data_IF_806809716392
#
_entry.id   IF_806809716392
#
_cell.length_a   1.000
_cell.length_b   1.000
_cell.length_c   1.000
_cell.angle_alpha   90.00
_cell.angle_beta   90.00
_cell.angle_gamma   90.00
#
_symmetry.space_group_name_H-M   'P 1'
#
loop_
_entity.id
_entity.type
_entity.pdbx_description
1 polymer ?
#
# COMPACT_ATOMS: atom_id res chain seq x y z
N UNK A 1 8.56 7.46 10.20
CA UNK A 1 8.53 8.85 10.12
C UNK A 1 7.70 8.39 8.64
N UNK A 2 6.34 9.28 8.01
CA UNK A 2 5.60 9.22 6.60
C UNK A 2 6.56 9.86 5.54
N UNK A 3 7.00 9.33 4.77
CA UNK A 3 8.28 10.28 4.14
C UNK A 3 7.50 10.56 2.39
N UNK A 4 6.61 9.16 2.62
CA UNK A 4 5.31 9.49 1.38
C UNK A 4 3.78 9.02 1.70
N UNK A 5 3.11 10.04 0.58
CA UNK A 5 1.07 9.33 1.14
C UNK A 5 1.16 8.87 -0.67
N UNK A 6 0.95 7.70 -0.51
CA UNK A 6 0.19 6.82 -1.64
C UNK A 6 -1.02 7.21 -2.01
N UNK A 7 -1.56 8.10 -3.02
CA UNK A 7 -3.51 7.82 -2.88
C UNK A 7 -3.74 6.72 -3.95
N UNK A 8 -4.46 6.21 -3.16
CA UNK A 8 -5.63 5.00 -3.49
C UNK A 8 -4.16 3.61 -3.94
N UNK A 9 -4.62 2.03 -4.40
CA UNK A 9 -4.06 1.40 -4.56
C UNK A 9 -4.77 0.96 -5.86
N UNK A 10 -4.41 0.38 -6.58
CA UNK A 10 -4.40 -0.06 -8.36
C UNK A 10 -5.71 0.43 -8.57
N UNK A 11 -5.60 1.36 -8.93
CA UNK A 11 -6.89 2.43 -9.46
C UNK A 11 -7.46 1.13 -11.28
N UNK A 12 -6.46 0.81 -11.65
CA UNK A 12 -6.57 0.31 -12.97
C UNK A 12 -6.68 -1.24 -13.05
N UNK A 13 -6.78 -1.89 -11.54
CA UNK A 13 -7.81 -2.87 -10.74
C UNK A 13 -8.99 -2.73 -10.70
N UNK A 14 -10.11 -3.53 -11.54
CA UNK A 14 -11.56 -3.75 -11.42
C UNK A 14 -11.61 -4.00 -10.15
N UNK A 15 -10.94 -5.07 -9.27
CA UNK A 15 -11.14 -5.42 -7.60
C UNK A 15 -10.69 -3.93 -6.83
N UNK A 16 -10.13 -2.89 -6.94
CA UNK A 16 -9.85 -2.00 -6.31
C UNK A 16 -10.52 -0.55 -6.29
N UNK A 17 -10.91 -0.07 -8.23
CA UNK A 17 -11.93 0.92 -8.35
C UNK A 17 -12.62 0.52 -9.09
N UNK A 18 -13.96 0.59 -8.93
CA UNK A 18 -15.38 -0.13 -10.03
C UNK A 18 -15.45 0.82 -10.71
N UNK A 19 -14.39 0.38 -11.84
CA UNK A 19 -14.53 1.99 -12.93
C UNK A 19 -15.69 1.07 -14.33
N UNK A 20 -16.27 -0.25 -13.69
CA UNK A 20 -17.64 0.37 -14.56
C UNK A 20 -18.51 0.91 -14.18
N UNK A 21 -18.18 1.63 -12.91
CA UNK A 21 -19.08 3.33 -12.64
C UNK A 21 -18.69 4.18 -12.71
N UNK A 22 -17.17 4.06 -12.92
CA UNK A 22 -16.15 5.39 -13.06
C UNK A 22 -15.55 5.29 -13.97
N UNK A 23 -16.45 4.69 -15.71
CA UNK A 23 -15.83 4.32 -16.74
C UNK A 23 -14.88 5.18 -17.57
N UNK A 24 -14.21 6.40 -17.73
CA UNK A 24 -13.28 6.96 -17.89
C UNK A 24 -12.37 7.70 -17.01
N UNK A 25 -12.40 7.19 -15.52
CA UNK A 25 -11.87 7.62 -14.38
C UNK A 25 -11.81 8.87 -14.36
N UNK A 26 -12.73 9.77 -14.80
CA UNK A 26 -12.84 11.17 -14.31
C UNK A 26 -13.11 11.39 -12.84
N UNK A 27 -13.50 10.84 -12.31
CA UNK A 27 -14.07 10.68 -10.74
C UNK A 27 -12.62 10.51 -9.80
N UNK A 28 -11.94 9.90 -9.90
CA UNK A 28 -10.77 9.10 -9.67
C UNK A 28 -9.56 10.23 -9.71
N UNK A 29 -9.80 10.77 -11.16
CA UNK A 29 -9.02 12.14 -11.75
C UNK A 29 -9.17 13.11 -10.85
N UNK A 30 -10.28 13.66 -10.44
CA UNK A 30 -10.52 15.03 -9.59
C UNK A 30 -10.51 14.34 -8.29
N UNK A 31 -10.82 12.84 -7.93
CA UNK A 31 -10.42 12.94 -6.42
C UNK A 31 -9.08 12.85 -6.32
N UNK A 32 -7.88 12.50 -6.62
CA UNK A 32 -6.53 12.18 -6.51
C UNK A 32 -6.00 14.18 -6.52
N UNK A 33 -6.11 14.87 -7.55
CA UNK A 33 -6.15 15.62 -7.89
C UNK A 33 -6.57 16.81 -6.42
N UNK A 34 -7.60 16.81 -6.09
CA UNK A 34 -7.89 17.34 -4.63
C UNK A 34 -6.94 16.73 -3.20
N UNK A 35 -7.23 16.21 -3.24
CA UNK A 35 -6.35 14.73 -2.30
C UNK A 35 -4.69 15.62 -2.39
N UNK A 36 -3.91 15.18 -3.53
CA UNK A 36 -2.95 15.96 -3.41
C UNK A 36 -2.60 17.69 -3.22
N UNK A 37 -3.41 17.98 -3.33
CA UNK A 37 -3.40 19.65 -3.44
C UNK A 37 -3.77 20.06 -1.78
N UNK A 38 -4.68 19.51 -1.35
CA UNK A 38 -5.02 19.39 0.03
C UNK A 38 -3.54 18.96 0.74
N UNK A 39 -2.73 17.60 0.29
CA UNK A 39 -1.25 17.69 0.89
C UNK A 39 -0.09 18.70 0.47
N UNK A 40 -0.20 19.39 -0.31
CA UNK A 40 0.46 20.42 -1.01
C UNK A 40 0.38 21.69 -0.02
N UNK A 41 -0.97 22.08 0.57
CA UNK A 41 -1.32 22.86 1.55
C UNK A 41 -0.88 23.00 2.58
N UNK A 42 -0.39 21.87 3.37
CA UNK A 42 -0.20 21.08 4.92
C UNK A 42 1.55 20.74 4.55
N UNK A 43 2.34 19.97 3.83
CA UNK A 43 3.09 19.70 3.33
C UNK A 43 3.68 19.46 2.60
N UNK A 44 4.17 21.16 1.46
CA UNK A 44 4.81 20.98 0.21
C UNK A 44 5.89 20.12 0.07
N UNK A 45 6.73 19.41 0.94
CA UNK A 45 8.28 18.78 0.79
C UNK A 45 7.52 17.21 0.53
N UNK A 46 6.23 16.62 1.00
CA UNK A 46 5.51 15.36 1.65
C UNK A 46 5.94 14.50 -0.21
N UNK A 47 6.00 13.68 -0.53
CA UNK A 47 6.23 13.21 -2.11
C UNK A 47 4.48 12.38 -1.58
N UNK A 48 4.26 12.38 -2.82
CA UNK A 48 2.47 12.31 -3.36
C UNK A 48 3.46 11.10 -4.54
N UNK A 49 2.62 9.68 -4.27
CA UNK A 49 2.52 8.20 -5.14
C UNK A 49 1.32 8.51 -5.50
N UNK A 50 1.22 8.08 -7.07
CA UNK A 50 0.20 7.38 -7.50
C UNK A 50 -0.09 5.92 -7.21
N UNK A 51 -0.85 5.21 -6.85
CA UNK A 51 -1.37 4.02 -5.93
C UNK A 51 -1.02 2.94 -7.19
N UNK A 52 -0.51 2.32 -6.81
CA UNK A 52 0.52 1.17 -7.76
C UNK A 52 -0.47 0.84 -8.58
N UNK A 53 -0.40 0.31 -10.04
CA UNK A 53 -0.72 0.62 -11.17
C UNK A 53 -0.99 -1.18 -11.43
N UNK A 54 -1.41 -1.40 -11.55
CA UNK A 54 -2.00 -3.72 -11.67
C UNK A 54 -3.07 -3.71 -12.48
N UNK A 55 -2.82 -3.98 -13.77
CA UNK A 55 -1.58 -4.17 -14.50
C UNK A 55 -0.66 -2.88 -14.81
N UNK A 56 0.61 -3.31 -15.15
CA UNK A 56 1.50 -2.72 -15.38
C UNK A 56 1.19 -1.26 -16.72
N UNK A 57 0.61 -0.18 -17.09
CA UNK A 57 -0.33 -0.18 -18.09
C UNK A 57 0.29 1.71 -18.36
N UNK A 58 0.90 1.69 -19.22
CA UNK A 58 1.33 2.72 -20.00
C UNK A 58 0.24 3.84 -20.35
N UNK A 59 -0.96 3.33 -20.88
CA UNK A 59 -1.70 4.21 -21.23
C UNK A 59 -3.03 4.62 -20.49
N UNK A 60 -3.10 4.02 -19.13
CA UNK A 60 -3.54 4.58 -18.33
C UNK A 60 -3.03 6.02 -17.62
N UNK A 61 -1.21 5.67 -17.20
CA UNK A 61 -0.64 6.63 -16.67
C UNK A 61 -1.20 7.87 -18.13
N UNK A 62 -1.25 7.73 -19.37
CA UNK A 62 -1.22 9.01 -20.36
C UNK A 62 -2.92 9.26 -20.28
N UNK A 63 -4.00 8.62 -19.79
CA UNK A 63 -5.15 9.03 -19.54
C UNK A 63 -4.99 10.24 -18.44
N UNK A 64 -4.44 9.89 -17.46
CA UNK A 64 -4.37 10.32 -15.97
C UNK A 64 -3.87 11.82 -16.41
N UNK A 65 -2.33 11.26 -17.43
CA UNK A 65 -1.88 12.59 -18.08
C UNK A 65 -2.82 13.56 -18.40
N UNK A 66 -3.39 13.16 -19.70
CA UNK A 66 -4.82 14.42 -19.94
C UNK A 66 -5.75 14.70 -19.35
N UNK A 67 -5.67 14.43 -17.81
CA UNK A 67 -6.90 15.36 -16.69
C UNK A 67 -6.07 15.59 -16.07
N UNK A 68 -4.18 15.88 -16.69
CA UNK A 68 -3.94 16.78 -15.34
C UNK A 68 -3.24 16.11 -13.79
N UNK A 69 -3.10 15.04 -13.80
CA UNK A 69 -2.96 14.00 -12.45
C UNK A 69 -1.82 13.90 -12.06
N UNK A 70 -1.12 13.44 -13.47
CA UNK A 70 0.28 13.26 -13.14
C UNK A 70 1.20 14.69 -12.70
N UNK A 71 0.68 15.91 -12.71
CA UNK A 71 1.37 16.82 -12.63
C UNK A 71 1.46 17.15 -10.91
N UNK A 72 0.16 16.96 -10.42
CA UNK A 72 0.18 17.21 -9.24
C UNK A 72 0.40 15.74 -8.30
N UNK A 73 1.32 15.06 -8.91
CA UNK A 73 1.50 13.51 -8.60
C UNK A 73 3.62 13.41 -8.25
N UNK A 74 4.38 13.07 -7.85
CA UNK A 74 5.96 12.96 -7.39
C UNK A 74 6.20 12.11 -7.81
N UNK A 75 5.64 10.62 -8.16
CA UNK A 75 6.05 9.01 -8.46
C UNK A 75 5.04 8.52 -8.89
N UNK A 76 5.13 7.61 -9.95
CA UNK A 76 4.45 6.93 -10.38
C UNK A 76 4.52 5.39 -10.21
N UNK A 77 3.95 4.66 -9.29
CA UNK A 77 4.00 3.48 -8.72
C UNK A 77 3.58 2.42 -9.15
N UNK A 78 4.03 0.96 -9.50
CA UNK A 78 3.65 -0.05 -10.11
C UNK A 78 3.85 -1.17 -9.15
N UNK A 79 2.95 -2.50 -9.62
CA UNK A 79 2.87 -3.74 -9.20
C UNK A 79 3.14 -4.73 -9.48
N UNK A 80 3.64 -5.59 -8.93
CA UNK A 80 4.14 -6.85 -10.04
C UNK A 80 4.03 -8.53 -9.53
N UNK A 81 3.57 -9.29 -9.93
CA UNK A 81 3.91 -10.43 -9.44
C UNK A 81 4.05 -11.57 -10.42
N UNK A 82 5.03 -11.71 -11.58
CA UNK A 82 4.99 -12.12 -12.59
C UNK A 82 5.59 -14.16 -12.22
N UNK A 83 5.59 -14.85 -11.39
CA UNK A 83 5.36 -16.32 -10.91
C UNK A 83 3.70 -15.90 -10.60
N UNK A 84 3.00 -15.25 -10.07
CA UNK A 84 1.52 -16.06 -9.96
C UNK A 84 0.76 -15.52 -10.50
N UNK A 85 0.31 -14.41 -11.04
CA UNK A 85 -0.51 -13.95 -11.57
C UNK A 85 -0.80 -13.27 -12.74
N UNK A 86 0.49 -12.66 -12.84
CA UNK A 86 0.90 -11.98 -14.20
C UNK A 86 1.11 -12.79 -15.09
N UNK A 87 1.20 -12.61 -16.50
CA UNK A 87 1.53 -13.15 -18.11
C UNK A 87 2.86 -13.03 -18.27
N UNK A 88 3.90 -12.14 -17.71
CA UNK A 88 5.41 -11.96 -17.76
C UNK A 88 6.53 -12.42 -17.15
N UNK A 89 7.61 -12.26 -17.95
CA UNK A 89 8.40 -13.01 -17.12
C UNK A 89 9.50 -12.28 -15.83
N UNK A 90 9.59 -12.83 -14.81
CA UNK A 90 10.22 -11.92 -13.81
C UNK A 90 11.80 -11.31 -14.64
N UNK A 91 11.77 -11.20 -15.32
CA UNK A 91 13.21 -10.58 -16.21
C UNK A 91 12.50 -9.53 -16.90
N UNK A 92 11.97 -9.35 -16.92
CA UNK A 92 11.16 -8.46 -17.86
C UNK A 92 10.85 -7.47 -16.65
N UNK A 93 10.93 -7.17 -15.65
CA UNK A 93 11.09 -6.18 -14.57
C UNK A 93 11.39 -4.41 -15.57
N UNK A 94 13.05 -4.73 -15.50
CA UNK A 94 13.49 -3.58 -16.43
C UNK A 94 12.37 -2.88 -17.53
N UNK A 95 11.96 -3.90 -18.72
CA UNK A 95 11.09 -3.46 -19.52
C UNK A 95 9.99 -2.95 -18.77
N UNK A 96 9.37 -3.26 -18.01
CA UNK A 96 7.75 -2.91 -17.39
C UNK A 96 8.06 -1.60 -16.67
N UNK A 97 9.51 -1.21 -16.35
CA UNK A 97 9.93 -0.06 -15.77
C UNK A 97 10.07 0.95 -17.10
N UNK A 98 10.99 0.66 -18.17
CA UNK A 98 10.67 1.38 -18.89
C UNK A 98 9.49 1.85 -19.86
N UNK A 99 8.64 1.07 -20.05
CA UNK A 99 7.06 1.13 -20.50
C UNK A 99 6.78 2.37 -20.05
N UNK A 100 6.60 2.71 -18.47
CA UNK A 100 6.45 3.68 -17.74
C UNK A 100 6.82 4.76 -18.12
N UNK A 101 8.78 5.04 -18.24
CA UNK A 101 9.23 5.99 -18.30
C UNK A 101 9.14 6.57 -19.76
N UNK A 102 8.83 5.97 -20.71
CA UNK A 102 8.35 6.02 -22.01
C UNK A 102 7.01 7.15 -21.71
N UNK A 103 6.46 7.01 -21.13
CA UNK A 103 4.74 7.67 -20.61
C UNK A 103 4.98 9.33 -20.01
N UNK A 104 5.81 9.03 -18.67
CA UNK A 104 6.06 9.93 -17.83
C UNK A 104 7.31 10.28 -17.36
N UNK A 105 7.64 11.66 -16.85
CA UNK A 105 9.49 11.57 -16.69
C UNK A 105 9.45 11.86 -14.98
N UNK A 106 8.23 11.43 -14.34
CA UNK A 106 8.27 11.23 -12.58
C UNK A 106 8.84 10.07 -12.44
N UNK A 107 9.46 10.04 -11.36
CA UNK A 107 10.38 8.83 -10.86
C UNK A 107 9.28 7.52 -10.77
N UNK A 108 9.67 6.71 -11.05
CA UNK A 108 8.93 5.12 -10.82
C UNK A 108 9.35 4.32 -9.61
N UNK A 109 8.27 3.67 -8.61
CA UNK A 109 8.26 3.08 -7.41
C UNK A 109 8.14 1.54 -7.52
N UNK A 110 8.18 0.32 -7.33
CA UNK A 110 7.94 -0.64 -7.68
C UNK A 110 7.23 -1.13 -5.56
N UNK A 111 5.73 -0.38 -5.51
CA UNK A 111 5.02 -0.53 -4.58
C UNK A 111 4.81 -1.88 -3.70
N UNK A 112 4.61 -2.77 -4.52
CA UNK A 112 4.73 -4.30 -4.72
C UNK A 112 5.11 -5.31 -5.20
N UNK A 113 6.15 -5.73 -5.10
CA UNK A 113 6.42 -7.29 -5.91
C UNK A 113 6.38 -8.27 -4.93
N UNK A 114 6.19 -9.45 -5.89
CA UNK A 114 5.57 -11.02 -4.76
C UNK A 114 5.64 -11.63 -5.49
N UNK A 115 6.33 -12.79 -5.05
CA UNK A 115 6.27 -14.66 -5.20
C UNK A 115 5.43 -15.01 -4.03
N UNK A 116 4.78 -16.28 -4.32
CA UNK A 116 4.32 -16.97 -3.13
C UNK A 116 5.40 -18.25 -3.06
N UNK A 117 4.42 -18.78 -1.73
CA UNK A 117 5.41 -20.27 -1.57
C UNK A 117 4.63 -21.43 -2.19
N UNK A 118 3.90 -21.41 -3.19
CA UNK A 118 2.39 -22.17 -3.48
C UNK A 118 3.20 -22.72 -4.20
N UNK A 119 3.72 -24.39 -3.77
CA UNK A 119 4.26 -25.97 -4.28
C UNK A 119 5.86 -25.71 -3.81
N UNK A 120 6.59 -23.86 -3.41
CA UNK A 120 7.63 -24.46 -3.14
C UNK A 120 8.79 -22.88 -2.66
N UNK A 121 8.66 -23.08 -0.93
CA UNK A 121 9.81 -21.80 -0.48
C UNK A 121 10.81 -21.70 -1.42
N UNK A 122 11.54 -22.46 -2.10
CA UNK A 122 12.53 -22.22 -2.84
C UNK A 122 11.87 -21.20 -3.97
N UNK A 123 11.09 -21.28 -4.52
CA UNK A 123 10.38 -20.59 -5.57
C UNK A 123 10.18 -18.88 -5.04
N UNK A 124 9.70 -18.72 -3.62
CA UNK A 124 10.10 -17.21 -3.35
C UNK A 124 11.55 -16.99 -3.15
N UNK A 125 12.43 -17.66 -2.37
CA UNK A 125 13.56 -17.54 -2.45
C UNK A 125 14.28 -16.70 -3.73
N UNK A 126 14.22 -17.53 -4.87
CA UNK A 126 14.50 -17.07 -6.14
C UNK A 126 13.39 -15.70 -6.27
N UNK A 127 12.40 -15.57 -6.35
CA UNK A 127 11.33 -14.85 -6.78
C UNK A 127 12.31 -13.08 -5.90
N UNK A 128 12.91 -13.13 -4.66
CA UNK A 128 12.97 -11.99 -3.53
C UNK A 128 14.37 -11.55 -4.42
N UNK A 129 15.01 -12.57 -4.61
CA UNK A 129 16.61 -12.47 -4.55
C UNK A 129 16.57 -11.61 -6.37
N UNK A 130 16.14 -12.34 -7.37
CA UNK A 130 16.01 -12.01 -8.62
C UNK A 130 15.23 -10.60 -8.86
N UNK A 131 14.21 -10.40 -7.83
CA UNK A 131 13.55 -9.24 -7.98
C UNK A 131 14.59 -8.04 -7.35
N UNK A 132 15.16 -8.50 -6.50
CA UNK A 132 16.01 -6.97 -5.96
C UNK A 132 17.42 -6.75 -6.34
N UNK A 133 17.94 -7.87 -7.39
CA UNK A 133 18.64 -8.07 -8.29
C UNK A 133 18.67 -6.83 -9.57
N UNK A 134 17.26 -7.26 -10.39
CA UNK A 134 16.94 -6.16 -11.25
C UNK A 134 15.80 -4.79 -10.77
N UNK A 135 15.34 -4.83 -9.71
CA UNK A 135 14.58 -3.47 -9.42
C UNK A 135 15.62 -2.52 -8.41
N UNK A 136 16.29 -3.04 -7.52
CA UNK A 136 17.34 -2.14 -6.37
C UNK A 136 18.34 -0.97 -7.85
N UNK A 137 18.62 -1.37 -8.56
CA UNK A 137 19.25 -0.85 -9.43
C UNK A 137 18.84 0.25 -10.37
N UNK A 138 17.61 -0.24 -10.25
CA UNK A 138 16.42 0.95 -11.48
C UNK A 138 15.67 2.01 -10.57
N UNK A 139 15.33 1.14 -9.62
CA UNK A 139 14.52 2.75 -8.63
C UNK A 139 14.40 2.74 -7.42
N UNK A 140 14.10 3.96 -6.75
CA UNK A 140 14.43 4.14 -5.49
C UNK A 140 13.68 3.51 -4.56
N UNK A 141 12.62 3.04 -4.53
CA UNK A 141 12.07 2.12 -3.88
C UNK A 141 11.12 1.04 -4.24
N UNK A 142 11.06 -0.35 -3.82
CA UNK A 142 10.86 -1.15 -4.00
C UNK A 142 10.19 -2.27 -2.49
N UNK A 143 9.00 -2.30 -2.58
CA UNK A 143 8.47 -3.26 -1.56
C UNK A 143 7.99 -4.28 -1.70
N UNK A 144 8.69 -5.59 -1.45
CA UNK A 144 7.93 -6.97 -0.98
C UNK A 144 6.66 -7.17 -0.33
N UNK A 145 6.06 -7.67 -1.37
CA UNK A 145 4.47 -8.12 -0.68
C UNK A 145 4.46 -10.07 -0.10
N UNK A 146 4.61 -10.01 0.76
CA UNK A 146 4.09 -9.13 2.35
C UNK A 146 5.02 -9.98 3.51
N UNK A 147 5.01 -9.17 4.83
CA UNK A 147 5.57 -9.48 5.59
C UNK A 147 5.00 -11.38 6.13
N UNK A 148 3.47 -11.36 6.04
CA UNK A 148 3.14 -12.10 6.87
C UNK A 148 1.92 -13.68 5.42
N UNK A 149 1.99 -14.21 5.71
CA UNK A 149 0.66 -14.82 4.93
C UNK A 149 -0.43 -14.85 5.49
N UNK A 150 -1.26 -14.94 4.15
CA UNK A 150 -3.04 -14.36 4.98
C UNK A 150 -3.56 -15.36 5.80
N UNK A 151 -4.20 -15.15 6.64
CA UNK A 151 -4.98 -16.32 7.72
C UNK A 151 -5.99 -17.00 6.62
N UNK A 152 -5.86 -18.43 7.14
CA UNK A 152 -6.33 -19.17 6.28
C UNK A 152 -8.56 -19.27 6.19
N UNK A 153 -8.96 -17.97 7.00
CA UNK A 153 -10.28 -17.27 6.95
C UNK A 153 -10.17 -16.45 6.51
N UNK A 154 -9.15 -15.57 5.76
CA UNK A 154 -9.13 -14.74 4.31
C UNK A 154 -9.75 -15.06 3.68
N UNK A 155 -10.72 -14.38 3.33
CA UNK A 155 -11.82 -14.16 2.02
C UNK A 155 -11.68 -13.16 0.96
N UNK A 156 -11.60 -12.79 -0.12
CA UNK A 156 -11.47 -11.60 -0.81
C UNK A 156 -12.59 -11.22 -0.58
N UNK A 157 -12.72 -9.69 -0.52
CA UNK A 157 -14.12 -9.20 -0.11
C UNK A 157 -14.23 -8.14 -1.39
N UNK A 158 -13.42 -8.06 -1.93
CA UNK A 158 -13.70 -7.33 -3.71
C UNK A 158 -14.99 -7.51 -4.16
N UNK A 159 -15.71 -6.96 -5.01
CA UNK A 159 -16.87 -6.70 -5.52
C UNK A 159 -17.00 -7.81 -6.63
N UNK A 160 -15.48 -7.52 -7.42
CA UNK A 160 -15.04 -8.15 -8.69
C UNK A 160 -14.06 -9.02 -8.32
N UNK A 161 -13.56 -10.27 -8.68
CA UNK A 161 -12.80 -11.23 -8.25
C UNK A 161 -11.39 -10.70 -9.15
N UNK A 162 -10.12 -10.83 -8.21
CA UNK A 162 -9.02 -10.34 -9.10
C UNK A 162 -8.47 -11.86 -9.90
N UNK A 163 -8.50 -12.86 -9.09
CA UNK A 163 -8.15 -13.77 -9.70
C UNK A 163 -9.24 -15.11 -9.81
N UNK A 164 -8.94 -16.15 -10.36
CA UNK A 164 -9.65 -17.97 -10.57
C UNK A 164 -8.48 -18.98 -9.92
N UNK A 165 -8.82 -20.25 -9.56
CA UNK A 165 -8.41 -21.30 -9.44
C UNK A 165 -6.97 -21.05 -8.63
N UNK A 166 -5.68 -21.49 -9.28
CA UNK A 166 -4.46 -21.56 -8.59
C UNK A 166 -3.66 -20.08 -8.27
N UNK A 167 -4.37 -19.06 -9.01
CA UNK A 167 -3.97 -17.89 -8.76
C UNK A 167 -4.78 -17.25 -7.60
N UNK A 168 -5.64 -17.24 -7.05
CA UNK A 168 -6.35 -17.11 -6.37
C UNK A 168 -6.37 -17.19 -4.79
N UNK A 169 -5.42 -19.04 -4.56
CA UNK A 169 -5.05 -19.50 -3.70
C UNK A 169 -3.38 -19.27 -3.25
N UNK A 170 -2.82 -18.97 -4.80
CA UNK A 170 -1.52 -17.78 -4.42
C UNK A 170 -1.23 -17.32 -3.33
N UNK A 171 -2.61 -16.11 -3.41
CA UNK A 171 -2.38 -14.97 -2.24
C UNK A 171 -2.28 -15.53 -0.53
N UNK A 172 -2.45 -16.56 -0.54
CA UNK A 172 -2.28 -17.12 0.82
C UNK A 172 -0.98 -16.98 1.22
N UNK A 173 -0.28 -17.00 0.52
CA UNK A 173 1.17 -17.60 0.14
C UNK A 173 2.56 -16.82 0.05
N UNK A 174 1.82 -15.41 0.41
CA UNK A 174 3.38 -14.52 -0.12
C UNK A 174 3.92 -14.07 0.86
N UNK A 175 3.29 -13.96 2.15
CA UNK A 175 4.35 -13.80 3.23
C UNK A 175 5.41 -14.60 3.51
N UNK A 176 6.62 -13.81 3.52
CA UNK A 176 8.07 -14.14 4.29
C UNK A 176 8.35 -15.05 5.56
N UNK A 177 6.71 -14.71 6.10
CA UNK A 177 6.56 -15.47 7.96
C UNK A 177 5.42 -16.01 6.82
N UNK A 178 4.89 -17.07 7.51
CA UNK A 178 3.33 -18.10 7.89
C UNK A 178 2.47 -16.89 8.76
N UNK A 179 1.02 -17.62 8.70
CA UNK A 179 -0.08 -16.73 9.35
C UNK A 179 0.82 -17.03 11.32
N UNK A 180 0.93 -17.73 11.29
CA UNK A 180 1.67 -18.23 12.84
C UNK A 180 3.15 -17.30 13.45
N UNK A 181 3.28 -16.58 12.34
CA UNK A 181 4.65 -15.84 12.52
C UNK A 181 5.65 -16.73 12.63
N UNK A 182 5.67 -18.34 12.21
CA UNK A 182 7.12 -18.43 12.07
C UNK A 182 7.23 -18.69 10.55
N UNK A 183 8.94 -18.21 10.66
CA UNK A 183 9.57 -17.97 8.97
C UNK A 183 9.53 -18.90 8.63
N UNK A 184 9.52 -18.12 6.80
CA UNK A 184 9.82 -19.01 5.55
C UNK A 184 11.10 -19.15 5.33
N UNK A 185 11.69 -19.99 4.43
CA UNK A 185 12.73 -19.75 3.48
C UNK A 185 13.72 -18.57 3.47
N UNK A 186 12.71 -17.39 2.59
CA UNK A 186 12.88 -16.35 1.96
C UNK A 186 13.40 -15.39 3.38
N UNK A 187 13.28 -15.70 4.42
CA UNK A 187 13.49 -14.48 5.36
C UNK A 187 15.22 -14.79 5.92
N UNK A 188 15.85 -15.56 5.58
CA UNK A 188 16.93 -15.86 5.17
C UNK A 188 17.31 -15.32 4.37
N UNK A 189 16.96 -15.14 3.36
CA UNK A 189 17.46 -14.46 1.76
C UNK A 189 16.72 -12.99 1.96
N UNK A 190 16.41 -12.53 3.05
CA UNK A 190 15.96 -10.97 2.54
C UNK A 190 16.82 -10.03 2.18
N UNK A 191 16.96 -9.19 1.40
CA UNK A 191 18.15 -8.48 0.46
C UNK A 191 17.82 -7.43 1.11
N UNK A 192 19.16 -6.58 1.68
CA UNK A 192 19.50 -5.52 1.86
C UNK A 192 18.72 -4.24 1.15
N UNK A 193 18.25 -3.25 1.26
CA UNK A 193 17.36 -2.35 0.94
C UNK A 193 16.32 -2.59 -0.15
N UNK A 194 15.46 -3.84 0.14
CA UNK A 194 14.28 -3.82 -0.06
C UNK A 194 13.27 -3.10 1.00
N UNK A 195 12.24 -3.02 1.04
CA UNK A 195 10.98 -2.43 1.97
C UNK A 195 10.07 -3.33 1.95
N UNK A 196 8.93 -3.50 3.05
CA UNK A 196 7.93 -4.50 2.93
C UNK A 196 7.22 -3.66 2.39
N UNK A 197 6.05 -4.46 2.20
CA UNK A 197 4.71 -3.88 2.07
C UNK A 197 3.81 -4.52 2.98
N UNK A 198 3.20 -4.07 4.28
CA UNK A 198 2.59 -5.27 5.21
C UNK A 198 1.04 -4.32 5.67
N UNK A 199 0.14 -4.43 4.93
CA UNK A 199 -0.93 -3.99 5.03
C UNK A 199 -1.89 -4.66 6.89
N UNK A 200 -2.20 -3.14 8.11
CA UNK A 200 -2.33 -4.17 9.11
C UNK A 200 -4.06 -3.73 9.59
N UNK A 201 -4.78 -5.03 9.56
CA UNK A 201 -6.15 -4.61 9.46
C UNK A 201 -6.54 -3.92 10.73
N UNK A 202 -7.28 -3.57 11.15
CA UNK A 202 -8.26 -2.82 11.94
C UNK A 202 -8.24 -3.40 13.14
N UNK A 203 -7.47 -2.64 14.43
CA UNK A 203 -7.23 -3.61 15.64
C UNK A 203 -5.95 -4.72 15.34
N UNK A 204 -5.53 -4.95 14.39
CA UNK A 204 -4.80 -6.39 13.95
C UNK A 204 -3.55 -6.44 15.44
N UNK A 205 -4.17 -8.00 15.71
CA UNK A 205 -3.34 -8.20 17.03
C UNK A 205 -1.99 -8.31 16.69
N UNK A 206 -1.16 -8.52 15.76
CA UNK A 206 0.33 -9.04 15.32
C UNK A 206 0.64 -7.63 14.75
N UNK A 207 0.32 -6.00 15.29
CA UNK A 207 1.10 -5.27 15.20
C UNK A 207 2.45 -5.33 16.17
N UNK A 208 2.60 -5.52 16.94
CA UNK A 208 4.02 -5.50 17.65
C UNK A 208 4.38 -6.39 16.86
N UNK A 209 4.33 -7.57 17.33
CA UNK A 209 4.91 -8.56 16.64
C UNK A 209 5.46 -8.33 15.29
N UNK A 210 4.88 -8.06 14.47
CA UNK A 210 5.03 -7.42 12.89
C UNK A 210 6.37 -6.51 12.80
N UNK A 211 6.25 -5.51 13.67
CA UNK A 211 7.44 -4.47 14.24
C UNK A 211 8.77 -5.21 14.48
N UNK A 212 8.67 -6.16 15.12
CA UNK A 212 9.61 -6.95 15.94
C UNK A 212 10.66 -7.12 14.48
N UNK A 213 9.68 -8.02 13.55
CA UNK A 213 9.86 -8.58 12.51
C UNK A 213 10.67 -7.86 11.39
N UNK A 214 10.17 -6.86 11.08
CA UNK A 214 10.77 -5.63 10.52
C UNK A 214 12.44 -5.39 10.96
N UNK A 215 12.20 -5.08 12.44
CA UNK A 215 13.61 -4.85 12.71
C UNK A 215 14.76 -5.99 12.80
N UNK A 216 14.14 -6.90 12.42
CA UNK A 216 15.30 -8.28 12.65
C UNK A 216 15.33 -8.38 10.77
N UNK A 217 14.74 -7.95 10.41
CA UNK A 217 15.08 -8.25 8.84
C UNK A 217 16.11 -6.89 8.45
N UNK A 218 16.14 -6.58 9.34
CA UNK A 218 16.61 -4.82 9.03
C UNK A 218 16.23 -3.89 7.73
N UNK A 219 14.56 -3.92 7.88
CA UNK A 219 14.11 -3.23 6.79
C UNK A 219 13.79 -1.86 7.42
N UNK A 220 14.17 -0.87 5.94
CA UNK A 220 13.99 0.46 6.38
C UNK A 220 12.84 1.40 5.51
N UNK A 221 11.93 0.30 4.73
CA UNK A 221 11.11 1.06 4.34
C UNK A 221 9.88 0.40 4.40
N UNK A 222 8.68 0.97 4.72
CA UNK A 222 7.65 -0.35 4.79
C UNK A 222 6.55 0.63 3.86
N UNK A 223 5.89 -0.01 3.14
CA UNK A 223 4.51 0.31 2.57
C UNK A 223 3.24 -0.46 3.91
N UNK A 224 2.45 1.07 3.92
CA UNK A 224 1.39 -0.22 4.70
C UNK A 224 0.07 1.17 4.33
N UNK A 225 -0.71 1.04 5.11
CA UNK A 225 -1.94 2.01 4.79
C UNK A 225 -2.95 2.26 6.31
N UNK A 226 -3.67 3.30 5.51
CA UNK A 226 -4.84 3.77 6.51
C UNK A 226 -5.91 3.93 5.88
N UNK A 227 -7.30 3.07 5.82
CA UNK A 227 -7.94 2.89 5.63
C UNK A 227 -9.30 3.81 5.76
N UNK A 228 -9.52 4.91 4.81
CA UNK A 228 -10.92 5.64 4.83
C UNK A 228 -11.69 5.17 5.18
N UNK A 229 -12.56 4.11 4.58
CA UNK A 229 -13.48 2.93 5.45
C UNK A 229 -13.74 2.78 6.91
N UNK A 230 -12.49 2.43 6.93
CA UNK A 230 -11.98 2.02 8.70
C UNK A 230 -11.98 3.56 9.55
N UNK A 231 -11.78 4.76 9.10
CA UNK A 231 -12.31 5.80 10.07
C UNK A 231 -13.48 6.06 10.57
N UNK A 232 -14.57 5.42 10.02
CA UNK A 232 -15.52 5.27 10.13
C UNK A 232 -16.10 4.61 11.57
N UNK A 233 -14.97 3.50 11.49
CA UNK A 233 -15.18 2.56 12.61
C UNK A 233 -15.14 3.42 14.28
N UNK A 234 -15.41 2.70 15.32
CA UNK A 234 -15.28 2.99 16.42
C UNK A 234 -14.14 2.77 16.85
N UNK A 235 -13.54 3.68 17.73
CA UNK A 235 -12.13 3.56 18.05
C UNK A 235 -10.74 3.47 16.91
N UNK A 236 -11.44 4.38 15.73
CA UNK A 236 -10.81 4.52 14.43
C UNK A 236 -9.43 5.47 14.40
N UNK A 237 -9.52 6.99 15.34
CA UNK A 237 -8.43 7.49 15.88
C UNK A 237 -7.48 6.94 16.50
N UNK A 238 -8.21 6.03 17.50
CA UNK A 238 -7.09 5.35 18.45
C UNK A 238 -6.28 4.49 17.62
N UNK A 239 -6.61 3.51 17.04
CA UNK A 239 -6.48 2.80 15.73
C UNK A 239 -5.15 3.37 15.22
N UNK A 240 -5.52 3.94 14.70
CA UNK A 240 -4.74 4.96 14.10
C UNK A 240 -3.44 5.60 14.14
N UNK A 241 -3.77 6.17 15.30
CA UNK A 241 -2.38 6.49 16.01
C UNK A 241 -1.38 5.30 16.62
N UNK A 242 -1.96 4.20 16.98
CA UNK A 242 -1.28 3.11 17.83
C UNK A 242 -0.47 2.72 16.52
N UNK A 243 -1.42 2.28 15.53
CA UNK A 243 -0.10 2.18 14.09
C UNK A 243 0.62 3.03 13.82
N UNK A 244 0.48 4.40 13.86
CA UNK A 244 1.70 5.13 13.55
C UNK A 244 2.21 5.02 14.60
N UNK A 245 2.27 5.22 15.48
CA UNK A 245 3.14 5.29 16.40
C UNK A 245 4.28 3.58 16.52
N UNK A 246 3.34 2.80 16.24
CA UNK A 246 4.38 1.55 16.16
C UNK A 246 5.72 1.39 15.05
N UNK A 247 4.76 2.11 14.18
CA UNK A 247 5.95 2.17 12.80
C UNK A 247 6.58 3.48 12.58
N UNK A 248 6.98 4.28 13.68
CA UNK A 248 7.56 5.64 13.94
C UNK A 248 9.19 5.57 13.07
N UNK A 249 9.48 4.70 13.58
CA UNK A 249 10.72 4.63 13.27
C UNK A 249 11.58 4.27 11.74
N UNK A 250 10.60 4.02 10.99
CA UNK A 250 10.65 2.62 9.34
C UNK A 250 10.01 4.77 8.84
N UNK A 251 11.12 4.58 7.60
CA UNK A 251 10.55 5.39 6.19
C UNK A 251 9.23 5.13 5.77
N UNK A 252 8.10 5.43 6.04
CA UNK A 252 6.99 4.86 5.69
C UNK A 252 6.08 5.43 4.76
N UNK A 253 6.36 4.67 3.33
CA UNK A 253 4.97 4.92 2.62
C UNK A 253 3.38 4.52 2.61
N UNK A 254 2.50 5.81 3.28
CA UNK A 254 1.06 5.51 4.03
C UNK A 254 0.07 5.81 2.66
N UNK A 255 -0.17 4.45 2.35
CA UNK A 255 -1.15 3.99 1.27
C UNK A 255 -3.03 4.55 2.23
N UNK A 256 -3.32 5.44 1.43
CA UNK A 256 -4.84 5.94 1.80
C UNK A 256 -5.88 5.55 0.07
N UNK A 257 -6.71 4.55 1.06
CA UNK A 257 -7.70 3.97 0.23
C UNK A 257 -8.70 3.71 0.52
N UNK A 258 -9.78 2.72 0.08
CA UNK A 258 -11.09 2.39 0.19
C UNK A 258 -12.13 3.33 0.71
N UNK A 259 -13.20 3.43 -0.20
CA UNK A 259 -14.27 4.44 -0.33
C UNK A 259 -15.34 3.58 1.00
N UNK A 260 -15.57 4.60 2.07
CA UNK A 260 -16.53 4.48 2.75
C UNK A 260 -17.87 3.89 2.11
N UNK A 261 -18.52 2.41 2.16
CA UNK A 261 -19.83 2.24 1.41
C UNK A 261 -21.04 3.28 1.58
N UNK A 262 -21.54 3.95 2.53
CA UNK A 262 -22.32 5.01 3.06
C UNK A 262 -21.92 6.20 1.76
N UNK A 263 -20.67 6.58 1.79
CA UNK A 263 -20.11 7.32 0.86
C UNK A 263 -19.91 7.42 -0.73
N UNK A 264 -19.79 6.12 -1.03
CA UNK A 264 -19.52 4.92 -2.57
C UNK A 264 -21.11 5.35 -3.28
N UNK A 265 -20.81 5.33 -4.62
CA UNK A 265 -21.47 5.28 -5.70
C UNK A 265 -22.25 4.29 -5.60
N UNK A 266 -21.41 3.35 -5.34
CA UNK A 266 -22.89 1.91 -5.12
C UNK A 266 -22.12 1.61 -3.51
N UNK A 267 -22.24 0.40 -2.86
CA UNK A 267 -22.31 0.21 -1.71
C UNK A 267 -20.89 -1.05 -0.88
N UNK A 268 -19.97 -0.63 -1.21
CA UNK A 268 -18.87 -1.01 -1.31
C UNK A 268 -17.54 -0.69 -1.53
N UNK A 269 -16.61 -0.82 -0.48
CA UNK A 269 -14.85 0.18 -0.39
C UNK A 269 -14.47 0.24 -1.65
N UNK A 270 -14.59 -0.48 -2.96
CA UNK A 270 -13.68 -0.21 -4.05
C UNK A 270 -14.87 0.66 -5.11
N UNK A 271 -15.83 1.51 -4.36
CA UNK A 271 -16.85 2.16 -5.49
C UNK A 271 -15.96 3.53 -5.02
N UNK A 272 -16.18 4.09 -6.55
CA UNK A 272 -15.58 5.91 -6.46
C UNK A 272 -16.76 6.53 -5.69
N UNK A 273 -16.14 7.58 -4.91
CA UNK A 273 -17.01 8.20 -3.84
C UNK A 273 -18.29 9.17 -4.65
N UNK A 274 -19.48 9.50 -4.18
CA UNK A 274 -20.18 10.32 -4.42
C UNK A 274 -19.91 11.48 -4.53
N UNK A 275 -18.74 12.23 -3.86
CA UNK A 275 -18.43 13.39 -3.44
C UNK A 275 -16.55 13.26 -3.19
N UNK A 276 -15.83 13.61 -4.17
CA UNK A 276 -14.76 13.49 -4.00
C UNK A 276 -13.92 14.15 -3.49
N UNK A 277 -14.60 15.43 -3.15
CA UNK A 277 -13.99 16.17 -1.81
C UNK A 277 -13.81 15.30 -0.38
N UNK A 278 -14.78 14.39 -0.29
CA UNK A 278 -14.71 13.90 1.58
C UNK A 278 -13.58 13.09 1.26
N UNK A 279 -12.83 12.35 0.07
CA UNK A 279 -11.71 11.78 -0.12
C UNK A 279 -10.34 12.64 0.28
N UNK A 280 -10.61 13.85 -0.18
CA UNK A 280 -9.35 15.24 0.13
C UNK A 280 -9.80 15.62 1.37
N UNK A 281 -10.95 15.12 2.04
CA UNK A 281 -11.15 15.71 3.52
C UNK A 281 -10.32 14.98 4.49
N UNK A 282 -10.59 13.68 4.18
CA UNK A 282 -9.66 12.61 4.88
C UNK A 282 -8.37 12.88 4.70
N UNK A 283 -7.94 12.57 3.47
CA UNK A 283 -6.71 12.95 3.49
C UNK A 283 -5.99 14.04 3.87
N UNK A 284 -6.58 15.46 4.40
CA UNK A 284 -6.07 16.14 4.98
C UNK A 284 -5.70 16.13 6.44
N UNK A 285 -6.89 15.42 7.24
CA UNK A 285 -6.74 15.01 8.53
C UNK A 285 -5.22 14.29 8.69
N UNK A 286 -5.58 13.17 8.05
CA UNK A 286 -4.36 12.28 8.06
C UNK A 286 -3.01 12.63 8.15
N UNK A 287 -2.68 13.61 6.80
CA UNK A 287 -1.29 14.12 6.74
C UNK A 287 -1.10 15.41 8.02
N UNK A 288 -2.18 16.25 7.83
CA UNK A 288 -2.13 16.81 9.21
C UNK A 288 -1.80 16.34 10.63
N UNK A 289 -2.20 15.13 11.26
CA UNK A 289 -2.51 14.37 12.35
C UNK A 289 -0.30 13.58 12.41
N UNK A 290 -0.31 13.26 10.53
CA UNK A 290 0.68 12.04 10.83
C UNK A 290 2.21 12.47 9.96
N UNK A 291 2.08 13.47 8.80
CA UNK A 291 3.08 13.96 8.29
C UNK A 291 2.97 15.56 8.16
N UNK A 292 2.69 16.35 8.87
CA UNK A 292 2.86 17.84 8.79
C UNK A 292 3.95 17.96 9.04
N UNK A 293 4.58 19.14 8.00
CA UNK A 293 5.53 19.94 8.38
C UNK A 293 6.43 20.03 9.74
N UNK A 294 6.01 20.18 10.43
CA UNK A 294 5.94 21.12 11.66
C UNK A 294 6.42 19.91 12.61
N UNK A 295 6.09 18.40 12.33
CA UNK A 295 6.66 17.36 13.06
C UNK A 295 8.16 17.15 12.28
N UNK A 296 9.11 18.00 12.63
CA UNK A 296 10.69 18.18 12.80
C UNK A 296 11.07 17.50 13.96
N UNK A 297 12.17 16.46 14.02
CA UNK A 297 12.63 16.16 14.97
C UNK A 297 12.58 17.18 16.61
N UNK A 298 11.51 17.09 17.16
CA UNK A 298 11.71 17.69 18.37
C UNK A 298 10.43 18.08 18.83
N UNK A 299 9.40 18.06 17.69
CA UNK A 299 7.99 17.96 18.13
C UNK A 299 6.91 17.41 19.47
N UNK A 300 7.23 17.98 20.71
CA UNK A 300 6.62 17.84 21.83
C UNK A 300 4.69 17.05 21.30
N UNK A 301 5.08 15.91 21.11
CA UNK A 301 3.95 14.99 20.99
C UNK A 301 2.77 14.74 21.94
N UNK A 302 1.57 14.64 21.88
CA UNK A 302 0.71 14.43 22.58
C UNK A 302 1.07 13.56 23.39
N UNK A 303 1.27 13.32 24.71
CA UNK A 303 1.63 11.88 25.57
C UNK A 303 0.18 11.51 25.81
N UNK A 304 -0.20 10.20 25.06
CA UNK A 304 -1.36 9.47 25.31
C UNK A 304 -1.17 8.95 26.54
N UNK A 305 -1.54 9.11 27.87
CA UNK A 305 -2.05 9.04 29.11
C UNK A 305 -2.28 7.44 28.92
N UNK A 306 -1.61 6.70 29.87
CA UNK A 306 -1.27 5.11 29.88
C UNK A 306 -2.55 4.60 30.53
N UNK A 307 -3.18 3.84 29.63
CA UNK A 307 -4.04 3.39 29.72
C UNK A 307 -4.29 2.22 30.75
N UNK A 308 -5.41 2.48 31.46
CA UNK A 308 -5.14 1.71 32.89
C UNK A 308 -4.97 0.55 32.66
N UNK A 309 -4.39 -0.35 33.19
CA UNK A 309 -3.81 -1.55 33.69
C UNK A 309 -5.67 -2.22 34.37
N UNK A 310 -6.21 -2.87 33.42
CA UNK A 310 -7.46 -3.50 33.98
C UNK A 310 -8.97 -3.84 32.92
N UNK A 311 -8.38 -5.13 31.90
CA UNK A 311 -9.34 -5.86 31.53
C UNK A 311 -8.68 -6.96 31.65
N UNK A 312 -9.19 -7.86 32.75
CA UNK A 312 -8.49 -9.60 33.14
C UNK A 312 -10.36 -9.72 33.16
N UNK A 313 -10.39 -11.13 32.36
CA UNK A 313 -11.37 -12.06 32.65
C UNK A 313 -13.05 -11.67 32.31
N UNK A 314 -13.65 -11.98 30.81
CA UNK A 314 -14.65 -12.89 30.64
C UNK A 314 -14.44 -13.71 29.73
N UNK A 315 -15.11 -14.88 30.65
CA UNK A 315 -14.73 -16.57 29.89
C UNK A 315 -15.85 -16.24 28.58
#
# INVERSE_FOLDING_TARGET
MVEAVMLWNEPNNLSHWDFKVDTDWRMFARMITLAAREIRKINPGLTIVLGGLSPVDPNFVKLLGSYGVIDEIDVVAIHGFPLDWNHWSIHDWPKKIEEIRQVTSKPVWVSEAGVSTFGAEEVQVFGIQRTAELLLPLVDRVHWYSLYDLPATWTATTRHKEAEGSAYYRHYYMGILREDGTPKLARDHFPEGLGICQWFHFEDHRLNDAVEWLRRLNVSYLRTGLSWADSFRPNAEQWFDRQMAAIEEFNTTLTLCFTPEHLGMVPHYTSPPRNPEDFAEFTKKIVERYASAQQGPGAERPVISEVPAGYAEFS
#
